data_IF_813961520030
#
_entry.id   IF_813961520030
#
_cell.length_a   1.000
_cell.length_b   1.000
_cell.length_c   1.000
_cell.angle_alpha   90.00
_cell.angle_beta   90.00
_cell.angle_gamma   90.00
#
_symmetry.space_group_name_H-M   'P 1'
#
loop_
_entity.id
_entity.type
_entity.pdbx_description
1 polymer ?
#
# COMPACT_ATOMS: atom_id res chain seq x y z
N UNK A 1 -13.62 -36.24 -22.91
CA UNK A 1 -14.75 -35.25 -23.92
C UNK A 1 -15.64 -34.72 -22.52
N UNK A 2 -16.01 -33.97 -22.69
CA UNK A 2 -17.20 -32.96 -21.94
C UNK A 2 -18.74 -33.56 -22.71
N UNK A 3 -19.64 -32.63 -21.99
CA UNK A 3 -20.49 -32.86 -23.13
C UNK A 3 -21.43 -30.99 -22.50
N UNK A 4 -21.97 -30.67 -23.47
CA UNK A 4 -23.16 -29.43 -23.30
C UNK A 4 -24.39 -29.81 -22.37
N UNK A 5 -24.60 -29.16 -21.83
CA UNK A 5 -25.59 -29.36 -20.65
C UNK A 5 -27.06 -28.32 -20.32
N UNK A 6 -28.44 -28.71 -21.33
CA UNK A 6 -29.26 -27.79 -20.61
C UNK A 6 -30.37 -28.81 -20.47
N UNK A 7 -31.40 -28.07 -19.96
CA UNK A 7 -32.38 -29.01 -19.64
C UNK A 7 -33.29 -30.13 -20.57
N UNK A 8 -32.89 -29.83 -21.89
CA UNK A 8 -33.41 -31.56 -22.46
C UNK A 8 -32.40 -32.57 -22.73
N UNK A 9 -31.03 -32.29 -22.27
CA UNK A 9 -30.13 -32.98 -22.74
C UNK A 9 -29.62 -34.05 -21.84
N UNK A 10 -29.33 -33.40 -20.55
CA UNK A 10 -29.25 -33.83 -18.83
C UNK A 10 -29.36 -33.22 -17.77
N UNK A 11 -29.04 -33.66 -16.61
CA UNK A 11 -29.31 -33.23 -15.32
C UNK A 11 -28.30 -32.32 -15.07
N UNK A 12 -27.25 -31.48 -15.97
CA UNK A 12 -26.69 -30.22 -16.33
C UNK A 12 -27.40 -28.99 -16.41
N UNK A 13 -28.30 -29.39 -16.84
CA UNK A 13 -29.40 -28.20 -17.37
C UNK A 13 -30.26 -27.75 -16.22
N UNK A 14 -30.34 -28.39 -14.84
CA UNK A 14 -30.88 -27.83 -13.89
C UNK A 14 -32.37 -28.11 -14.33
N UNK A 15 -33.20 -28.11 -13.30
CA UNK A 15 -34.48 -27.99 -13.25
C UNK A 15 -35.17 -26.67 -14.30
N UNK A 16 -36.35 -26.79 -14.63
CA UNK A 16 -37.17 -26.29 -15.37
C UNK A 16 -35.42 -25.80 -17.08
N UNK A 17 -34.65 -26.29 -17.03
CA UNK A 17 -33.64 -25.72 -17.87
C UNK A 17 -33.10 -24.24 -18.13
N UNK A 18 -33.19 -24.26 -16.32
CA UNK A 18 -32.53 -23.01 -15.93
C UNK A 18 -30.66 -22.59 -15.89
N UNK A 19 -30.29 -23.51 -16.21
CA UNK A 19 -28.99 -23.98 -16.18
C UNK A 19 -28.79 -24.21 -17.86
N UNK A 20 -27.21 -23.64 -18.10
CA UNK A 20 -26.55 -23.89 -19.51
C UNK A 20 -25.47 -23.91 -18.98
N UNK A 21 -24.34 -25.26 -19.39
CA UNK A 21 -23.51 -25.45 -18.71
C UNK A 21 -22.41 -26.27 -19.95
N UNK A 22 -21.18 -25.95 -19.91
CA UNK A 22 -20.04 -26.97 -20.68
C UNK A 22 -19.02 -27.21 -19.36
N UNK A 23 -19.67 -28.92 -19.56
CA UNK A 23 -18.53 -29.64 -18.46
C UNK A 23 -17.87 -30.62 -18.66
N UNK A 24 -16.37 -30.72 -18.56
CA UNK A 24 -15.81 -31.52 -18.48
C UNK A 24 -16.20 -32.76 -17.49
N UNK A 25 -15.56 -34.13 -17.75
CA UNK A 25 -15.79 -35.98 -17.02
C UNK A 25 -14.93 -35.45 -15.53
N UNK A 26 -13.75 -35.11 -16.27
CA UNK A 26 -13.14 -34.05 -14.87
C UNK A 26 -13.42 -33.45 -13.97
N UNK A 27 -14.53 -32.84 -14.13
CA UNK A 27 -15.10 -31.15 -13.17
C UNK A 27 -15.28 -30.35 -13.53
N UNK A 28 -14.41 -29.65 -14.97
CA UNK A 28 -13.86 -28.42 -15.07
C UNK A 28 -15.41 -27.71 -15.89
N UNK A 29 -15.73 -27.06 -15.56
CA UNK A 29 -17.41 -25.99 -15.84
C UNK A 29 -17.18 -24.80 -16.07
N UNK A 30 -17.30 -24.21 -17.09
CA UNK A 30 -18.32 -22.88 -17.58
C UNK A 30 -19.93 -22.93 -17.54
N UNK A 31 -20.76 -22.03 -16.69
CA UNK A 31 -21.82 -22.43 -16.46
C UNK A 31 -22.41 -21.15 -16.21
N UNK A 32 -24.09 -20.68 -16.70
CA UNK A 32 -24.61 -19.92 -16.76
C UNK A 32 -25.88 -20.14 -16.68
N UNK A 33 -26.26 -19.11 -15.76
CA UNK A 33 -27.56 -19.05 -14.55
C UNK A 33 -28.39 -18.37 -15.02
N UNK A 34 -29.80 -18.68 -14.63
CA UNK A 34 -30.73 -17.72 -15.18
C UNK A 34 -31.23 -16.47 -14.32
N UNK A 35 -30.38 -16.53 -12.70
CA UNK A 35 -30.16 -15.14 -12.44
C UNK A 35 -29.04 -14.12 -13.16
N UNK A 36 -28.64 -14.74 -14.06
CA UNK A 36 -28.18 -14.38 -15.52
C UNK A 36 -26.17 -13.98 -14.54
N UNK A 37 -25.63 -15.18 -13.82
CA UNK A 37 -24.45 -14.99 -13.61
C UNK A 37 -23.67 -16.38 -14.32
N UNK A 38 -22.25 -15.68 -14.06
CA UNK A 38 -21.40 -16.59 -15.26
C UNK A 38 -20.03 -17.18 -14.19
N UNK A 39 -20.61 -18.63 -14.51
CA UNK A 39 -18.98 -19.04 -13.68
C UNK A 39 -18.23 -19.95 -14.62
N UNK A 40 -16.82 -19.87 -14.29
CA UNK A 40 -15.50 -20.67 -14.36
C UNK A 40 -15.00 -21.53 -13.49
N UNK A 41 -15.25 -22.85 -13.82
CA UNK A 41 -14.38 -23.25 -12.43
C UNK A 41 -13.74 -24.68 -12.86
N UNK A 42 -12.44 -25.04 -11.75
CA UNK A 42 -11.75 -26.08 -12.13
C UNK A 42 -12.50 -27.07 -11.11
N UNK A 43 -12.03 -28.08 -11.19
CA UNK A 43 -11.92 -29.48 -9.69
C UNK A 43 -11.83 -28.76 -8.59
N UNK A 44 -10.51 -27.91 -8.84
CA UNK A 44 -9.45 -27.60 -7.71
C UNK A 44 -9.89 -26.56 -6.76
N UNK A 45 -11.09 -26.01 -7.05
CA UNK A 45 -10.95 -25.14 -6.51
C UNK A 45 -11.14 -23.24 -7.57
N UNK A 46 -10.61 -23.34 -8.25
CA UNK A 46 -10.09 -22.16 -9.14
C UNK A 46 -11.60 -21.36 -9.60
N UNK A 47 -12.28 -20.42 -9.28
CA UNK A 47 -12.68 -19.69 -9.51
C UNK A 47 -13.18 -18.30 -10.11
N UNK A 48 -13.57 -18.31 -11.69
CA UNK A 48 -14.39 -16.67 -12.03
C UNK A 48 -15.40 -16.68 -11.92
N UNK A 49 -16.10 -15.97 -10.78
CA UNK A 49 -17.34 -15.88 -11.15
C UNK A 49 -18.05 -14.09 -11.33
N UNK A 50 -18.68 -13.69 -12.59
CA UNK A 50 -19.26 -12.34 -12.74
C UNK A 50 -21.16 -12.83 -12.18
N UNK A 51 -21.28 -12.14 -10.87
CA UNK A 51 -22.18 -12.01 -10.64
C UNK A 51 -23.36 -10.73 -10.62
N UNK A 52 -24.18 -11.02 -11.50
CA UNK A 52 -25.29 -9.68 -12.44
C UNK A 52 -25.82 -9.16 -11.10
N UNK A 53 -26.66 -10.09 -10.21
CA UNK A 53 -27.29 -9.50 -9.16
C UNK A 53 -26.86 -8.61 -8.00
N UNK A 54 -25.52 -9.06 -8.18
CA UNK A 54 -24.61 -7.98 -7.32
C UNK A 54 -23.65 -6.71 -7.53
N UNK A 55 -23.64 -6.79 -8.89
CA UNK A 55 -23.11 -6.65 -10.38
C UNK A 55 -21.24 -6.73 -9.60
N UNK A 56 -20.87 -7.63 -9.46
CA UNK A 56 -19.28 -8.35 -8.90
C UNK A 56 -18.66 -9.13 -9.67
N UNK A 57 -17.34 -8.93 -9.32
CA UNK A 57 -16.42 -10.15 -10.18
C UNK A 57 -15.56 -10.78 -9.09
N UNK A 58 -15.82 -11.89 -8.95
CA UNK A 58 -14.81 -12.70 -8.28
C UNK A 58 -13.94 -13.53 -8.68
N UNK A 59 -12.74 -13.16 -8.21
CA UNK A 59 -11.77 -14.04 -8.85
C UNK A 59 -10.85 -14.66 -7.69
N UNK A 60 -11.00 -16.22 -7.63
CA UNK A 60 -10.48 -17.30 -6.29
C UNK A 60 -9.60 -17.87 -6.62
N UNK A 61 -8.65 -18.19 -6.16
CA UNK A 61 -7.48 -19.30 -6.50
C UNK A 61 -7.14 -20.20 -4.87
N UNK A 62 -6.90 -21.12 -5.04
CA UNK A 62 -6.30 -21.93 -3.36
C UNK A 62 -5.01 -21.52 -3.03
N UNK A 63 -3.58 -21.17 -4.16
CA UNK A 63 -2.67 -21.05 -4.40
C UNK A 63 -2.14 -19.95 -4.60
N UNK A 64 -2.22 -19.07 -5.74
CA UNK A 64 -1.63 -18.18 -7.12
C UNK A 64 -2.55 -17.38 -7.75
N UNK A 65 -3.19 -16.44 -7.50
CA UNK A 65 -2.96 -15.71 -8.78
C UNK A 65 -1.96 -14.30 -9.79
N UNK A 66 -1.29 -15.11 -10.93
CA UNK A 66 -0.13 -14.29 -11.56
C UNK A 66 -0.92 -13.23 -12.45
N UNK A 67 -0.40 -11.57 -12.68
CA UNK A 67 -1.28 -10.40 -13.52
C UNK A 67 0.29 -10.35 -13.88
N UNK A 68 0.24 -10.84 -15.33
CA UNK A 68 1.49 -10.37 -16.21
C UNK A 68 0.81 -9.60 -17.38
N UNK A 69 1.43 -8.38 -17.64
CA UNK A 69 0.89 -7.30 -19.25
C UNK A 69 2.47 -6.39 -18.50
N UNK A 70 2.15 -5.51 -19.98
CA UNK A 70 3.03 -4.58 -20.46
C UNK A 70 2.55 -3.58 -19.46
N UNK A 71 1.17 -3.14 -19.50
CA UNK A 71 0.53 -1.40 -18.59
C UNK A 71 -0.56 -2.71 -18.17
N UNK A 72 -0.91 -1.76 -16.76
CA UNK A 72 -1.91 -2.44 -15.40
C UNK A 72 -2.29 -1.03 -15.31
N UNK A 73 -3.61 -0.70 -15.11
CA UNK A 73 -4.50 0.18 -15.12
C UNK A 73 -5.48 0.38 -13.92
N UNK A 74 -5.44 0.74 -12.59
CA UNK A 74 -6.71 0.42 -11.60
C UNK A 74 -7.31 1.28 -11.73
N UNK A 75 -8.30 1.89 -11.76
CA UNK A 75 -9.11 2.71 -11.35
C UNK A 75 -10.01 2.57 -10.60
N UNK A 76 -10.58 2.92 -9.28
CA UNK A 76 -11.23 2.73 -8.22
C UNK A 76 -12.33 3.98 -7.92
N UNK A 77 -13.27 4.11 -8.02
CA UNK A 77 -14.17 5.69 -7.84
C UNK A 77 -14.32 5.57 -6.32
N UNK A 78 -14.42 4.68 -5.39
CA UNK A 78 -14.70 4.84 -3.97
C UNK A 78 -13.62 4.33 -3.09
N UNK A 79 -13.61 2.72 -2.84
CA UNK A 79 -12.64 2.54 -1.97
C UNK A 79 -11.25 1.34 -2.31
N UNK A 80 -10.31 1.25 -2.06
CA UNK A 80 -9.66 -0.12 -1.88
C UNK A 80 -8.91 -0.20 -1.01
N UNK A 81 -9.43 -1.68 -0.71
CA UNK A 81 -8.88 -2.59 0.22
C UNK A 81 -7.81 -3.07 0.02
N UNK A 82 -6.55 -3.42 0.73
CA UNK A 82 -5.54 -4.63 0.05
C UNK A 82 -4.88 -4.97 1.54
N UNK A 83 -5.31 -6.42 2.05
CA UNK A 83 -4.67 -7.00 2.68
C UNK A 83 -3.53 -8.45 2.85
N UNK A 84 -2.62 -7.93 3.47
CA UNK A 84 -1.70 -9.49 3.16
C UNK A 84 -1.23 -9.70 4.64
N UNK A 85 -1.21 -11.15 4.81
CA UNK A 85 -0.67 -11.73 5.76
C UNK A 85 0.65 -12.18 6.15
N UNK A 86 1.66 -12.46 5.56
CA UNK A 86 2.57 -12.30 5.25
C UNK A 86 3.40 -10.95 4.52
N UNK A 87 4.30 -11.35 4.05
CA UNK A 87 5.25 -10.33 3.01
C UNK A 87 4.61 -9.34 1.95
N UNK A 88 4.56 -7.91 2.08
CA UNK A 88 4.63 -7.16 1.05
C UNK A 88 6.08 -6.66 0.46
N UNK A 89 5.60 -7.16 -1.03
CA UNK A 89 7.66 -6.54 -1.49
C UNK A 89 6.96 -5.31 -2.67
N UNK A 90 6.94 -4.42 -2.83
CA UNK A 90 7.09 -3.71 -3.94
C UNK A 90 8.13 -3.01 -4.90
N UNK A 91 8.80 -3.09 -5.76
CA UNK A 91 9.64 -3.24 -6.59
C UNK A 91 9.39 -2.14 -7.60
N UNK A 92 9.48 -1.10 -8.13
CA UNK A 92 9.31 0.01 -9.41
C UNK A 92 11.14 -0.14 -9.94
N UNK A 93 10.89 -0.28 -10.81
CA UNK A 93 12.75 -0.19 -11.98
C UNK A 93 13.06 1.60 -12.28
N UNK A 94 11.51 1.99 -12.20
CA UNK A 94 11.84 3.89 -12.61
C UNK A 94 11.37 5.17 -11.13
N UNK A 95 10.12 5.32 -11.21
CA UNK A 95 9.27 6.30 -10.47
C UNK A 95 8.45 5.89 -9.68
N UNK A 96 8.16 6.04 -8.01
CA UNK A 96 7.02 5.97 -7.85
C UNK A 96 6.26 7.39 -7.55
N UNK A 97 5.28 7.78 -7.93
CA UNK A 97 4.48 9.02 -7.22
C UNK A 97 3.35 8.55 -6.70
N UNK A 98 3.22 9.39 -5.47
CA UNK A 98 2.00 8.86 -4.48
C UNK A 98 1.49 10.63 -3.64
N UNK A 99 -0.30 10.44 -4.08
CA UNK A 99 -0.35 11.53 -3.36
C UNK A 99 -1.69 11.42 -2.89
N UNK A 100 -2.02 11.98 -2.06
CA UNK A 100 -3.42 11.49 -0.94
C UNK A 100 -3.83 13.27 -1.13
N UNK A 101 -5.05 13.46 -1.28
CA UNK A 101 -6.15 14.60 -1.02
C UNK A 101 -6.14 14.97 0.04
N UNK A 102 -6.10 14.09 1.22
CA UNK A 102 -5.83 15.08 2.70
C UNK A 102 -4.99 14.01 3.81
N UNK A 103 -5.10 12.72 4.12
CA UNK A 103 -4.83 12.46 5.06
C UNK A 103 -3.54 11.26 4.52
N UNK A 104 -2.41 11.10 5.05
CA UNK A 104 -1.45 9.84 4.65
C UNK A 104 -0.84 9.33 5.67
N UNK A 105 -1.32 8.26 6.66
CA UNK A 105 -0.87 7.73 8.26
C UNK A 105 0.06 6.19 7.53
N UNK A 106 0.90 6.28 8.23
CA UNK A 106 2.11 5.03 8.14
C UNK A 106 1.92 4.77 9.98
N UNK A 107 1.95 3.51 10.03
CA UNK A 107 2.47 2.59 11.29
C UNK A 107 3.63 1.36 10.92
N UNK A 108 4.57 1.41 12.04
CA UNK A 108 5.44 0.38 11.88
C UNK A 108 5.54 -0.20 13.13
N UNK A 109 4.79 -1.67 13.18
CA UNK A 109 5.22 -2.20 14.71
C UNK A 109 7.24 -2.47 15.41
N UNK A 110 7.21 -2.31 14.77
CA UNK A 110 9.05 -2.68 15.22
C UNK A 110 10.22 -1.70 14.29
N UNK A 111 10.42 -1.72 13.49
CA UNK A 111 11.55 -0.84 12.50
C UNK A 111 11.37 -0.01 11.59
N UNK A 112 11.38 0.71 11.23
CA UNK A 112 10.96 1.71 9.84
C UNK A 112 12.39 2.14 9.48
N UNK A 113 13.00 1.16 8.43
CA UNK A 113 14.19 1.34 8.04
C UNK A 113 14.35 2.70 6.40
N UNK A 114 15.07 4.11 5.94
CA UNK A 114 14.99 4.61 5.12
C UNK A 114 16.35 4.91 4.81
N UNK A 115 16.53 4.58 3.63
CA UNK A 115 17.78 4.60 2.66
C UNK A 115 17.23 5.50 1.68
N UNK A 116 18.19 6.50 1.22
CA UNK A 116 18.19 7.28 -0.11
C UNK A 116 19.58 7.38 -0.32
N UNK A 117 19.65 7.00 -1.95
CA UNK A 117 20.81 7.13 -2.57
C UNK A 117 21.80 8.73 -2.88
N UNK A 118 20.54 9.43 -2.88
CA UNK A 118 20.74 11.06 -3.29
C UNK A 118 20.49 11.92 -1.79
N UNK A 119 19.30 12.72 -2.53
CA UNK A 119 18.76 14.01 -1.65
C UNK A 119 17.80 13.71 -0.77
N UNK A 120 17.36 13.56 0.68
CA UNK A 120 16.07 13.30 1.11
C UNK A 120 15.82 15.22 1.44
N UNK A 121 14.62 15.36 0.78
CA UNK A 121 13.60 16.67 1.05
C UNK A 121 12.80 16.59 1.36
N UNK A 122 12.71 17.30 2.51
CA UNK A 122 11.31 17.21 3.30
C UNK A 122 10.19 18.92 3.43
N UNK A 123 9.48 19.07 2.43
CA UNK A 123 9.03 20.07 3.12
C UNK A 123 7.03 20.22 3.54
N UNK A 124 7.67 21.00 4.65
CA UNK A 124 6.48 21.10 6.07
C UNK A 124 6.01 22.57 5.70
N UNK A 125 4.61 23.03 5.36
CA UNK A 125 3.93 24.55 5.12
C UNK A 125 3.39 24.64 6.90
N UNK A 126 2.93 23.44 7.30
CA UNK A 126 2.13 23.12 8.69
C UNK A 126 2.89 23.03 9.78
N UNK A 127 2.75 23.08 10.63
CA UNK A 127 3.54 22.38 11.99
C UNK A 127 4.50 20.77 11.75
N UNK A 128 5.59 20.83 12.09
CA UNK A 128 6.57 20.08 12.32
C UNK A 128 6.50 19.30 13.67
N UNK A 129 6.38 18.19 14.03
CA UNK A 129 6.39 17.71 15.78
C UNK A 129 7.26 16.31 15.45
N UNK A 130 8.60 16.17 15.99
CA UNK A 130 9.14 14.49 16.42
C UNK A 130 8.99 14.51 18.05
N UNK A 131 7.97 13.63 18.06
CA UNK A 131 8.06 12.70 19.37
C UNK A 131 8.96 11.44 19.70
N UNK A 132 10.12 12.28 20.25
CA UNK A 132 10.94 10.59 20.42
C UNK A 132 11.41 9.64 22.05
N UNK A 133 10.67 8.85 22.12
CA UNK A 133 11.00 7.82 23.23
C UNK A 133 12.21 7.69 23.70
N UNK A 134 12.90 7.36 23.06
CA UNK A 134 14.41 6.92 22.55
C UNK A 134 15.49 7.92 22.28
N UNK A 135 16.10 7.54 22.02
CA UNK A 135 17.64 8.90 21.82
C UNK A 135 17.26 9.02 20.46
N UNK A 136 17.59 10.48 20.25
CA UNK A 136 17.84 10.62 18.68
C UNK A 136 19.36 11.13 18.54
N UNK A 137 19.93 10.50 17.45
CA UNK A 137 21.52 10.66 16.78
C UNK A 137 21.16 11.20 15.42
N UNK A 138 21.94 11.92 15.16
CA UNK A 138 22.21 12.78 14.18
C UNK A 138 23.70 12.87 13.90
N UNK A 139 23.99 12.21 12.25
CA UNK A 139 25.13 12.36 11.91
C UNK A 139 25.52 13.02 10.55
N UNK A 140 26.53 14.17 10.36
CA UNK A 140 26.36 14.72 8.81
C UNK A 140 27.78 14.71 9.23
N UNK A 141 28.33 14.30 7.77
CA UNK A 141 29.85 14.52 7.60
C UNK A 141 30.27 16.00 6.84
N UNK A 142 29.13 16.39 6.41
CA UNK A 142 29.99 17.81 5.97
C UNK A 142 28.78 18.62 6.70
N UNK A 143 28.44 20.11 6.07
CA UNK A 143 27.90 21.47 7.08
C UNK A 143 26.23 20.91 7.18
N UNK A 144 25.81 20.68 8.55
CA UNK A 144 24.46 20.99 9.51
C UNK A 144 24.40 22.49 9.65
N UNK A 145 23.14 23.14 8.57
CA UNK A 145 22.76 24.13 8.67
C UNK A 145 20.95 24.54 8.97
N UNK A 146 21.20 25.15 10.52
CA UNK A 146 19.82 25.81 11.14
C UNK A 146 19.24 26.98 11.48
N UNK A 147 18.65 27.51 10.49
CA UNK A 147 17.96 28.77 9.81
C UNK A 147 16.63 28.49 10.75
N UNK A 148 16.10 29.36 12.05
CA UNK A 148 15.16 29.81 12.44
C UNK A 148 14.53 31.23 12.34
N UNK A 149 13.42 31.90 11.75
CA UNK A 149 13.15 33.62 12.21
C UNK A 149 12.75 33.93 13.24
N UNK A 150 12.15 32.65 14.26
CA UNK A 150 12.06 32.95 15.06
C UNK A 150 12.51 32.43 16.32
N UNK A 151 12.24 32.14 17.77
CA UNK A 151 12.80 31.43 19.16
C UNK A 151 13.01 30.48 18.32
N UNK A 152 14.84 29.88 18.85
CA UNK A 152 14.88 28.57 19.00
C UNK A 152 15.54 28.29 20.46
N UNK A 153 14.71 27.25 21.06
CA UNK A 153 14.55 27.04 22.65
C UNK A 153 15.41 25.80 22.83
N UNK A 154 16.49 25.52 23.04
CA UNK A 154 17.23 24.29 23.72
C UNK A 154 17.02 23.91 25.24
N UNK A 155 16.28 22.90 25.79
CA UNK A 155 16.39 22.73 27.05
C UNK A 155 17.12 21.32 27.57
N UNK A 156 17.86 20.78 28.20
CA UNK A 156 18.55 19.44 29.24
C UNK A 156 17.77 19.87 30.35
N UNK A 157 17.59 18.21 30.94
CA UNK A 157 17.42 18.33 32.35
C UNK A 157 19.09 17.97 33.03
N UNK A 158 19.79 17.18 32.05
CA UNK A 158 20.95 16.85 32.64
C UNK A 158 22.18 17.88 31.61
N UNK A 159 23.26 16.90 31.40
CA UNK A 159 24.76 17.82 30.78
C UNK A 159 24.17 18.38 29.31
N UNK A 160 24.50 19.60 28.95
CA UNK A 160 23.99 20.07 27.37
C UNK A 160 25.27 20.65 26.99
N UNK A 161 26.44 20.07 26.70
CA UNK A 161 27.48 20.00 25.87
C UNK A 161 27.55 20.70 24.47
N UNK A 162 28.56 21.17 24.15
CA UNK A 162 28.85 21.67 22.46
C UNK A 162 30.40 21.84 22.40
N UNK A 163 31.35 21.35 21.81
CA UNK A 163 32.03 21.36 21.23
C UNK A 163 32.71 21.54 20.04
N UNK A 164 33.70 21.91 19.90
CA UNK A 164 34.26 22.53 18.55
C UNK A 164 35.82 22.24 18.61
N UNK A 165 35.91 21.75 17.61
CA UNK A 165 37.99 21.48 17.48
C UNK A 165 38.93 22.96 17.16
N UNK A 166 37.59 24.38 16.42
CA UNK A 166 37.74 25.21 16.32
C UNK A 166 37.07 26.13 16.92
N UNK A 167 36.60 27.08 16.37
CA UNK A 167 35.68 27.97 17.05
C UNK A 167 33.98 28.17 17.04
N UNK A 168 33.79 28.74 18.21
CA UNK A 168 32.15 28.18 18.90
C UNK A 168 32.05 29.83 18.67
N UNK A 169 31.26 30.52 17.92
CA UNK A 169 30.66 32.24 17.54
C UNK A 169 29.04 31.95 18.05
N UNK A 170 28.93 32.64 19.27
CA UNK A 170 27.20 33.28 19.74
C UNK A 170 27.95 35.01 19.70
N UNK A 171 26.93 35.18 18.52
CA UNK A 171 27.00 37.02 17.92
C UNK A 171 25.68 37.39 18.16
N UNK A 172 25.26 38.44 18.61
CA UNK A 172 23.95 39.24 19.23
C UNK A 172 24.33 40.82 18.95
N UNK A 173 23.20 40.86 18.48
CA UNK A 173 23.07 42.33 17.68
C UNK A 173 23.07 43.74 18.82
N UNK A 174 22.33 43.30 20.00
CA UNK A 174 21.88 43.53 21.26
C UNK A 174 22.85 42.92 22.02
N UNK A 175 23.73 43.99 22.96
CA UNK A 175 24.03 43.62 24.54
C UNK A 175 23.33 43.23 25.63
N UNK A 176 23.87 41.83 25.82
CA UNK A 176 23.18 41.26 27.37
C UNK A 176 22.96 42.58 28.02
N UNK A 177 21.22 42.07 28.22
CA UNK A 177 21.00 42.73 29.77
C UNK A 177 21.08 41.49 30.77
N UNK A 178 22.48 41.25 31.08
CA UNK A 178 22.29 40.21 32.09
C UNK A 178 21.78 40.49 33.56
N UNK A 179 20.71 39.53 33.89
CA UNK A 179 20.53 39.42 35.46
C UNK A 179 20.75 37.24 35.46
#
# INVERSE_FOLDING_TARGET
>A
MGGMFHGGTALGGGVDNRVKSIQTRSGHRVIFTEDESIVITDKSGNEIHLDTTGSNINITAPETINIKCNNLNIDVAQNMNTTVGENQNNSVGMNISESAGMNKTSTVGLLNMLSVGTDFITNVTGKMVEFITGNKESHTEKDRVRIANGVITTQSKGNYAQHSEDIVENMSANKNLGH
#
